data_IF_759875621587
#
_entry.id   IF_759875621587
#
_cell.length_a   1.000
_cell.length_b   1.000
_cell.length_c   1.000
_cell.angle_alpha   90.00
_cell.angle_beta   90.00
_cell.angle_gamma   90.00
#
_symmetry.space_group_name_H-M   'P 1'
#
loop_
_entity.id
_entity.type
_entity.pdbx_description
1 polymer ?
#
# COMPACT_ATOMS: atom_id res chain seq x y z
N UNK A 1 -22.45 -7.14 1.13
CA UNK A 1 -21.06 -6.87 1.68
C UNK A 1 -20.96 -6.35 0.28
N UNK A 2 -20.68 -5.14 -0.18
CA UNK A 2 -19.54 -4.69 -1.07
C UNK A 2 -18.56 -3.93 -0.45
N UNK A 3 -17.51 -3.51 -0.95
CA UNK A 3 -16.18 -2.77 -0.29
C UNK A 3 -16.65 -1.87 0.71
N UNK A 4 -17.83 -1.05 0.77
CA UNK A 4 -18.08 -0.22 1.87
C UNK A 4 -18.10 -1.00 3.16
N UNK A 5 -18.78 -1.83 3.24
CA UNK A 5 -19.45 -2.66 4.31
C UNK A 5 -17.95 -4.03 4.82
N UNK A 6 -17.05 -4.45 3.97
CA UNK A 6 -15.59 -4.70 4.53
C UNK A 6 -15.05 -3.82 5.24
N UNK A 7 -14.62 -2.20 4.25
CA UNK A 7 -14.09 -1.31 5.09
C UNK A 7 -15.07 -0.85 6.28
N UNK A 8 -16.03 -0.86 6.92
CA UNK A 8 -16.60 -0.50 8.11
C UNK A 8 -16.37 -0.95 8.65
N UNK A 9 -16.59 -2.65 8.65
CA UNK A 9 -16.38 -3.67 9.54
C UNK A 9 -14.89 -3.60 10.13
N UNK A 10 -13.86 -3.56 8.83
CA UNK A 10 -12.27 -3.13 9.24
C UNK A 10 -11.93 -2.20 10.20
N UNK A 11 -12.50 -1.15 9.87
CA UNK A 11 -12.74 -0.03 10.41
C UNK A 11 -12.68 0.13 11.64
N UNK A 12 -14.25 -0.70 12.03
CA UNK A 12 -14.96 -0.62 13.26
C UNK A 12 -13.71 -1.49 14.00
N UNK A 13 -13.04 -2.81 14.15
CA UNK A 13 -12.31 -3.31 14.42
C UNK A 13 -10.98 -3.03 14.75
N UNK A 14 -10.37 -2.26 13.76
CA UNK A 14 -8.72 -1.75 14.15
C UNK A 14 -9.03 -0.19 13.91
N UNK A 15 -10.40 0.01 15.10
CA UNK A 15 -9.78 1.57 14.72
C UNK A 15 -8.69 2.36 15.59
N UNK A 16 -8.55 1.71 16.24
CA UNK A 16 -7.30 2.06 17.50
C UNK A 16 -6.31 2.54 16.62
N UNK A 17 -6.25 0.95 16.15
CA UNK A 17 -4.62 1.29 15.35
C UNK A 17 -4.63 2.02 14.22
N UNK A 18 -5.72 2.05 13.34
CA UNK A 18 -5.78 3.04 12.16
C UNK A 18 -5.91 4.60 12.64
N UNK A 19 -6.49 5.24 13.71
CA UNK A 19 -6.33 6.65 13.79
C UNK A 19 -4.84 7.06 14.48
N UNK A 20 -3.87 6.13 14.70
CA UNK A 20 -3.15 6.14 15.38
C UNK A 20 -1.82 6.11 14.47
N UNK A 21 -2.15 5.12 13.36
CA UNK A 21 -0.91 4.83 12.38
C UNK A 21 -1.19 5.71 11.52
N UNK A 22 -1.85 5.95 10.61
CA UNK A 22 -2.01 6.47 9.33
C UNK A 22 -1.21 8.38 9.62
N UNK A 23 -1.81 8.78 10.86
CA UNK A 23 -1.54 10.13 10.97
C UNK A 23 -0.17 10.29 11.11
N UNK A 24 0.49 8.93 12.17
CA UNK A 24 2.04 8.74 12.20
C UNK A 24 2.62 8.88 11.00
N UNK A 25 2.45 7.76 10.03
CA UNK A 25 3.51 7.92 8.75
C UNK A 25 3.07 8.49 7.98
N UNK A 26 1.52 9.98 8.30
CA UNK A 26 2.06 10.84 7.17
C UNK A 26 2.90 11.70 8.02
N UNK A 27 2.76 12.16 9.01
CA UNK A 27 3.63 13.02 9.77
C UNK A 27 5.35 12.52 9.38
N UNK A 28 5.86 11.50 9.67
CA UNK A 28 7.07 10.91 9.49
C UNK A 28 7.70 11.55 7.45
N UNK A 29 6.42 10.98 7.05
CA UNK A 29 6.42 10.89 5.25
C UNK A 29 7.24 12.50 5.36
N UNK A 30 6.25 14.05 5.60
CA UNK A 30 6.63 15.42 5.80
C UNK A 30 7.95 15.10 5.92
N UNK A 31 8.15 14.69 7.59
CA UNK A 31 9.63 15.05 8.50
C UNK A 31 10.52 14.33 7.30
N UNK A 32 10.60 13.49 6.57
CA UNK A 32 11.60 13.57 5.87
C UNK A 32 11.77 13.81 4.74
N UNK A 33 10.56 14.58 3.75
CA UNK A 33 11.19 15.64 2.84
C UNK A 33 11.53 16.85 3.46
N UNK A 34 11.26 17.45 4.69
CA UNK A 34 11.96 18.70 5.29
C UNK A 34 13.46 18.44 5.21
N UNK A 35 13.65 17.00 5.79
CA UNK A 35 15.35 16.41 6.20
C UNK A 35 15.75 16.94 4.51
N UNK A 36 15.11 16.12 3.89
CA UNK A 36 16.19 16.21 2.47
C UNK A 36 15.94 17.50 1.72
N UNK A 37 15.44 18.71 2.23
CA UNK A 37 15.44 20.27 1.91
C UNK A 37 16.23 20.56 2.71
N UNK A 38 17.32 20.03 3.78
CA UNK A 38 17.71 20.86 4.48
C UNK A 38 19.49 21.22 4.21
N UNK A 39 19.69 20.40 3.12
CA UNK A 39 20.75 21.26 2.25
C UNK A 39 20.58 22.53 1.52
N UNK A 40 19.33 22.90 1.40
CA UNK A 40 19.22 24.09 0.11
C UNK A 40 18.91 24.91 1.34
N UNK A 41 18.97 25.08 2.57
CA UNK A 41 19.33 26.17 3.44
C UNK A 41 17.57 27.34 3.15
N UNK A 42 16.91 26.76 2.56
CA UNK A 42 15.59 27.71 2.58
C UNK A 42 14.79 28.09 3.91
N UNK A 43 14.06 29.28 3.68
CA UNK A 43 13.50 29.14 5.05
C UNK A 43 12.65 28.08 5.81
N UNK A 44 12.68 27.66 7.22
CA UNK A 44 11.36 26.86 7.29
C UNK A 44 10.09 27.35 7.49
N UNK A 45 9.40 27.94 7.16
CA UNK A 45 8.25 28.12 6.31
C UNK A 45 8.15 27.65 4.68
N UNK A 46 9.00 27.63 4.20
CA UNK A 46 9.10 27.24 2.37
C UNK A 46 9.34 26.06 2.61
N UNK A 47 9.99 25.46 3.28
CA UNK A 47 10.39 24.04 3.78
C UNK A 47 8.86 22.97 4.06
N UNK A 48 8.34 23.73 5.42
CA UNK A 48 7.24 23.36 5.67
C UNK A 48 5.75 23.43 4.62
N UNK A 49 6.05 24.49 3.81
CA UNK A 49 5.05 24.45 2.60
C UNK A 49 5.29 23.69 1.64
N UNK A 50 6.33 22.68 1.40
CA UNK A 50 6.61 22.07 0.28
C UNK A 50 6.66 21.17 0.45
N UNK A 51 6.79 20.32 2.13
CA UNK A 51 6.40 18.92 2.83
C UNK A 51 4.54 19.33 2.63
N UNK A 52 4.47 19.61 3.54
CA UNK A 52 2.46 19.56 3.71
C UNK A 52 1.94 19.73 2.30
N UNK A 53 1.95 21.09 1.02
CA UNK A 53 1.02 21.08 0.28
C UNK A 53 1.68 20.00 -0.90
N UNK A 54 3.16 20.07 -0.59
CA UNK A 54 4.08 19.20 -1.88
C UNK A 54 3.96 17.66 -1.64
N UNK A 55 3.47 17.19 -0.71
CA UNK A 55 3.24 15.86 -0.57
C UNK A 55 1.93 15.75 -1.05
N UNK A 56 1.09 16.43 -0.23
CA UNK A 56 -0.65 16.24 -0.83
C UNK A 56 -0.95 16.40 -1.95
N UNK A 57 -0.26 17.58 -2.80
CA UNK A 57 -0.57 17.17 -4.26
C UNK A 57 0.34 16.43 -5.09
N UNK A 58 1.08 16.02 -4.97
CA UNK A 58 1.61 14.89 -5.64
C UNK A 58 0.97 13.83 -5.38
N UNK A 59 0.37 13.54 -4.58
CA UNK A 59 -0.25 11.82 -4.10
C UNK A 59 -1.28 12.13 -4.43
N UNK A 60 -2.40 13.48 -4.89
CA UNK A 60 -3.66 13.77 -5.33
C UNK A 60 -3.78 14.23 -6.87
N UNK A 61 -2.35 14.22 -7.14
CA UNK A 61 -2.29 13.52 -8.70
C UNK A 61 -2.23 12.54 -9.23
N UNK A 62 -1.32 11.72 -8.30
CA UNK A 62 -1.30 10.20 -8.50
C UNK A 62 -2.50 9.87 -8.72
N UNK A 63 -3.42 9.92 -7.68
CA UNK A 63 -4.49 9.37 -7.45
C UNK A 63 -5.48 10.04 -8.80
N UNK A 64 -5.39 11.07 -9.09
CA UNK A 64 -5.97 11.79 -10.51
C UNK A 64 -5.69 10.89 -11.60
N UNK A 65 -4.45 10.37 -12.10
CA UNK A 65 -3.94 9.67 -12.87
C UNK A 65 -4.50 8.27 -12.61
N UNK A 66 -4.54 7.60 -11.71
CA UNK A 66 -4.97 6.24 -11.49
C UNK A 66 -5.94 5.86 -11.10
N UNK A 67 -7.33 7.13 -11.02
CA UNK A 67 -8.52 6.80 -10.59
C UNK A 67 -9.70 5.89 -11.82
N UNK A 68 -9.23 6.21 -12.83
CA UNK A 68 -9.75 5.71 -14.18
C UNK A 68 -9.44 4.26 -14.20
N UNK A 69 -8.72 3.59 -13.35
CA UNK A 69 -8.01 2.06 -13.59
C UNK A 69 -8.23 1.65 -12.45
N UNK A 70 -8.71 2.12 -11.35
CA UNK A 70 -9.17 1.82 -10.01
C UNK A 70 -10.82 1.34 -9.93
N UNK A 71 -10.93 -0.46 -9.67
CA UNK A 71 -12.20 -0.41 -9.36
C UNK A 71 -12.69 0.46 -8.13
N UNK A 72 -14.13 1.03 -8.31
CA UNK A 72 -14.65 1.87 -7.37
C UNK A 72 -15.01 0.96 -6.01
N UNK A 73 -14.86 -0.53 -6.19
CA UNK A 73 -15.08 -1.14 -5.16
C UNK A 73 -13.94 -0.57 -3.69
N UNK A 74 -12.49 -0.33 -4.61
CA UNK A 74 -11.65 0.40 -3.37
C UNK A 74 -11.86 1.24 -2.65
N UNK A 75 -12.57 2.56 -3.82
CA UNK A 75 -12.51 3.96 -2.67
C UNK A 75 -14.02 3.71 -2.05
N UNK A 76 -14.66 2.81 -1.95
CA UNK A 76 -15.86 2.29 -0.82
C UNK A 76 -15.15 1.46 0.14
N UNK A 77 -14.42 0.76 -0.08
CA UNK A 77 -13.75 0.36 1.25
C UNK A 77 -12.88 1.17 1.89
N UNK A 78 -12.22 2.15 1.41
CA UNK A 78 -11.53 3.39 2.07
C UNK A 78 -12.78 3.91 2.71
N UNK A 79 -13.97 4.53 2.39
CA UNK A 79 -14.48 5.35 2.87
C UNK A 79 -15.16 4.64 3.61
N UNK A 80 -15.26 3.07 3.67
CA UNK A 80 -16.06 2.43 4.86
C UNK A 80 -14.93 2.28 5.92
N UNK A 81 -13.82 2.40 5.78
CA UNK A 81 -12.72 2.28 7.07
C UNK A 81 -12.76 4.10 7.64
N UNK A 82 -12.98 4.71 6.94
CA UNK A 82 -13.11 6.53 6.82
C UNK A 82 -13.76 6.48 7.77
N UNK A 83 -15.43 6.08 7.15
CA UNK A 83 -16.54 6.94 8.43
C UNK A 83 -15.99 5.81 9.67
N UNK A 84 -15.84 4.47 9.52
CA UNK A 84 -16.06 3.35 10.86
C UNK A 84 -14.82 4.31 12.08
N UNK A 85 -13.89 4.91 11.52
CA UNK A 85 -13.01 5.36 12.57
C UNK A 85 -13.24 6.81 12.39
N UNK A 86 -13.78 7.91 11.94
CA UNK A 86 -13.19 9.14 11.75
C UNK A 86 -12.11 9.46 11.60
N UNK A 87 -11.48 9.01 10.57
CA UNK A 87 -10.42 9.69 10.29
C UNK A 87 -10.30 9.90 8.99
N UNK A 88 -10.05 11.29 8.46
CA UNK A 88 -9.51 12.00 7.27
C UNK A 88 -9.26 10.76 6.45
N UNK A 89 -10.30 10.85 4.80
CA UNK A 89 -10.15 9.80 3.75
C UNK A 89 -9.08 10.28 2.99
N UNK A 90 -9.21 11.60 2.92
CA UNK A 90 -7.73 11.89 2.25
C UNK A 90 -6.23 11.55 2.38
N UNK A 91 -6.21 11.77 3.65
CA UNK A 91 -5.16 11.05 4.54
C UNK A 91 -5.17 9.50 4.01
N UNK A 92 -5.74 8.91 3.96
CA UNK A 92 -5.96 7.34 3.89
C UNK A 92 -5.90 6.67 2.29
N UNK A 93 -6.91 7.95 1.54
CA UNK A 93 -6.00 7.34 0.08
C UNK A 93 -4.93 8.16 -0.12
N UNK A 94 -4.36 9.07 -0.04
CA UNK A 94 -3.00 9.52 -0.43
C UNK A 94 -1.77 8.43 0.38
N UNK A 95 -2.21 7.99 1.40
CA UNK A 95 -1.21 6.89 1.83
C UNK A 95 -0.71 5.34 1.18
N UNK A 96 -2.60 4.69 0.49
CA UNK A 96 -2.15 4.15 -0.83
C UNK A 96 -1.64 3.95 -2.35
N UNK A 97 -1.79 5.70 -2.10
CA UNK A 97 -1.04 5.88 -3.60
C UNK A 97 0.42 6.37 -3.58
N UNK A 98 0.44 6.14 -2.49
CA UNK A 98 2.99 6.60 -1.65
C UNK A 98 3.45 5.87 -2.24
N UNK A 99 3.22 4.20 -2.66
CA UNK A 99 4.19 3.48 -2.77
C UNK A 99 4.12 3.57 -4.57
N UNK A 100 3.46 4.34 -5.42
CA UNK A 100 3.76 4.65 -6.58
C UNK A 100 4.61 5.83 -7.10
N UNK A 101 5.22 6.55 -5.92
CA UNK A 101 6.32 8.03 -5.92
C UNK A 101 7.27 7.38 -5.02
N UNK A 102 7.25 6.20 -4.70
CA UNK A 102 8.89 5.55 -4.29
C UNK A 102 9.10 4.56 -4.11
N UNK A 103 10.28 4.44 -4.29
CA UNK A 103 10.55 2.74 -4.30
C UNK A 103 11.48 2.05 -2.85
N UNK A 104 10.41 1.28 -2.64
CA UNK A 104 10.51 0.53 -1.21
C UNK A 104 11.89 -1.01 -1.32
N UNK A 105 12.98 -1.12 -0.51
CA UNK A 105 13.40 -2.24 -0.63
C UNK A 105 12.97 -3.57 0.20
N UNK A 106 13.10 -4.67 -0.76
CA UNK A 106 12.49 -5.80 -0.92
C UNK A 106 13.49 -7.15 -1.26
N UNK A 107 13.33 -8.13 -0.39
CA UNK A 107 14.41 -9.31 -0.91
C UNK A 107 13.16 -10.63 -1.41
N UNK A 108 12.66 -11.45 -2.17
CA UNK A 108 12.12 -12.10 -2.61
C UNK A 108 12.57 -13.61 -3.06
N UNK A 109 12.51 -14.42 -2.57
CA UNK A 109 13.24 -16.02 -2.77
C UNK A 109 11.79 -16.44 -3.55
N UNK A 110 11.70 -17.44 -4.67
CA UNK A 110 11.17 -18.53 -5.02
C UNK A 110 11.91 -19.63 -5.24
N UNK A 111 11.46 -20.86 -4.45
CA UNK A 111 12.17 -22.06 -4.80
C UNK A 111 11.21 -23.43 -5.34
N UNK A 112 11.37 -23.93 -6.12
CA UNK A 112 10.33 -25.22 -6.43
C UNK A 112 11.62 -26.36 -6.73
N UNK A 113 10.66 -27.66 -7.24
CA UNK A 113 11.15 -28.48 -7.73
C UNK A 113 12.53 -29.44 -6.75
N UNK A 114 13.42 -29.24 -7.90
CA UNK A 114 14.78 -30.40 -6.92
C UNK A 114 15.26 -29.09 -5.60
N UNK A 115 15.12 -27.83 -5.54
CA UNK A 115 15.23 -27.26 -4.62
C UNK A 115 14.68 -27.30 -3.56
N UNK A 116 13.66 -28.48 -3.49
CA UNK A 116 12.49 -27.87 -2.14
C UNK A 116 12.16 -29.71 -1.83
N UNK A 117 12.02 -29.46 -0.71
CA UNK A 117 11.34 -31.23 -0.03
C UNK A 117 10.06 -31.35 -0.58
N UNK A 118 9.86 -32.65 -1.61
CA UNK A 118 9.00 -33.16 -2.51
C UNK A 118 8.54 -32.11 -3.45
N UNK A 119 9.53 -31.58 -4.53
CA UNK A 119 9.29 -30.68 -5.47
C UNK A 119 8.45 -29.41 -5.13
N UNK A 120 7.94 -29.00 -3.76
CA UNK A 120 6.92 -28.04 -3.61
C UNK A 120 7.18 -26.61 -3.89
N UNK A 121 6.34 -25.94 -3.96
CA UNK A 121 6.93 -24.44 -4.56
C UNK A 121 7.15 -23.37 -3.06
N UNK A 122 8.01 -22.87 -2.75
CA UNK A 122 8.51 -22.16 -1.81
C UNK A 122 8.47 -20.53 -2.32
N UNK A 123 7.47 -19.68 -1.68
CA UNK A 123 7.84 -18.25 -1.42
C UNK A 123 8.61 -18.28 -0.83
N UNK A 124 9.25 -17.23 -0.12
CA UNK A 124 9.76 -16.08 0.90
C UNK A 124 9.69 -14.26 0.21
N UNK A 125 9.68 -14.04 1.44
CA UNK A 125 9.80 -12.26 1.37
C UNK A 125 10.14 -11.39 2.43
N UNK A 126 10.77 -10.35 2.12
CA UNK A 126 11.17 -9.63 3.49
C UNK A 126 10.90 -8.51 2.65
N UNK A 127 10.03 -6.88 3.48
CA UNK A 127 9.39 -5.98 3.01
C UNK A 127 10.25 -4.76 4.28
N UNK A 128 11.51 -4.23 3.47
CA UNK A 128 12.68 -3.44 4.24
C UNK A 128 11.60 -2.00 4.18
N UNK A 129 12.23 -1.13 5.64
CA UNK A 129 11.72 -0.08 5.40
C UNK A 129 11.95 0.80 6.67
N UNK A 130 11.98 2.20 6.71
CA UNK A 130 12.68 2.59 8.26
C UNK A 130 11.87 2.82 9.34
N UNK A 131 12.63 2.25 10.31
CA UNK A 131 11.84 1.81 11.68
C UNK A 131 11.49 3.17 12.12
N UNK A 132 11.50 4.17 11.99
CA UNK A 132 11.20 5.70 12.08
C UNK A 132 9.92 5.45 11.72
N UNK A 133 9.19 5.07 10.46
CA UNK A 133 7.86 5.05 10.22
C UNK A 133 6.87 4.54 10.97
N UNK A 134 7.86 3.47 12.01
CA UNK A 134 6.91 2.59 12.94
C UNK A 134 5.84 2.07 12.00
N UNK A 135 5.99 1.20 10.81
CA UNK A 135 5.25 0.25 10.39
C UNK A 135 5.11 -1.21 11.04
N UNK A 136 6.49 -1.41 11.93
CA UNK A 136 6.46 -2.68 12.30
C UNK A 136 5.19 -2.83 14.03
N UNK A 137 4.77 -1.69 14.33
CA UNK A 137 4.03 -1.59 15.37
C UNK A 137 2.07 -1.76 15.18
N UNK A 138 2.20 -1.90 13.90
CA UNK A 138 0.75 -1.94 13.47
C UNK A 138 1.11 -3.10 12.18
N UNK A 139 1.46 -4.25 12.16
CA UNK A 139 0.91 -5.54 11.77
C UNK A 139 -0.10 -6.17 11.96
N UNK A 140 -0.58 -6.57 10.02
CA UNK A 140 -2.05 -7.18 10.15
C UNK A 140 -2.12 -8.40 8.93
N UNK A 141 -2.79 -9.50 9.67
CA UNK A 141 -2.88 -10.28 8.43
C UNK A 141 -4.32 -10.21 8.51
N UNK A 142 -4.75 -10.00 7.11
CA UNK A 142 -6.61 -9.79 6.93
C UNK A 142 -6.81 -10.55 5.73
N UNK A 143 -7.67 -11.71 6.18
CA UNK A 143 -8.67 -12.16 5.17
C UNK A 143 -9.20 -11.68 4.72
N UNK A 144 -9.76 -11.85 3.21
CA UNK A 144 -10.89 -11.37 2.44
C UNK A 144 -11.38 -12.59 2.41
N UNK A 145 -13.00 -12.89 2.40
CA UNK A 145 -13.95 -14.01 2.25
C UNK A 145 -14.90 -13.17 1.34
N UNK A 146 -14.67 -13.25 -0.47
CA UNK A 146 -15.35 -12.98 -1.08
C UNK A 146 -16.78 -13.89 -1.36
N UNK A 147 -18.00 -12.75 -1.28
CA UNK A 147 -19.24 -13.35 -1.28
C UNK A 147 -19.27 -15.06 -2.33
N UNK A 148 -19.39 -14.44 -3.21
CA UNK A 148 -19.35 -15.35 -4.47
C UNK A 148 -17.75 -15.73 -5.23
N UNK A 149 -17.58 -16.66 -5.82
CA UNK A 149 -16.10 -17.26 -6.56
C UNK A 149 -16.65 -16.20 -8.24
N UNK A 150 -17.18 -15.33 -8.67
CA UNK A 150 -16.89 -14.47 -9.64
C UNK A 150 -16.82 -13.10 -8.80
N UNK A 151 -16.79 -12.54 -7.80
CA UNK A 151 -15.84 -11.58 -6.97
C UNK A 151 -14.86 -11.93 -6.74
N UNK A 152 -13.90 -13.05 -6.89
CA UNK A 152 -12.37 -13.28 -6.75
C UNK A 152 -12.63 -14.41 -5.56
N UNK A 153 -11.03 -14.85 -5.30
CA UNK A 153 -10.81 -16.10 -4.59
C UNK A 153 -10.54 -15.61 -2.74
N UNK A 154 -10.47 -16.18 -2.07
CA UNK A 154 -10.29 -15.90 -0.82
C UNK A 154 -9.29 -15.75 -0.85
N UNK A 155 -8.61 -14.61 -0.33
CA UNK A 155 -7.10 -14.40 0.05
C UNK A 155 -6.38 -13.58 1.13
N UNK A 156 -5.25 -13.94 1.03
CA UNK A 156 -4.77 -12.82 2.69
C UNK A 156 -3.65 -11.72 2.10
N UNK A 157 -3.90 -10.53 2.81
CA UNK A 157 -3.12 -9.66 2.61
C UNK A 157 -2.16 -9.50 4.03
N UNK A 158 -1.33 -9.79 3.78
CA UNK A 158 0.22 -9.02 4.70
C UNK A 158 0.13 -7.91 4.53
N UNK A 159 0.23 -7.16 5.77
CA UNK A 159 0.22 -5.47 5.83
C UNK A 159 0.15 -4.52 6.77
N UNK A 160 -0.20 -3.47 7.07
CA UNK A 160 -0.53 -2.72 8.29
C UNK A 160 -1.94 -2.29 8.60
N UNK A 161 -2.57 -2.29 9.81
CA UNK A 161 -3.75 -2.14 9.91
C UNK A 161 -4.46 -0.83 9.09
N UNK A 162 -5.18 -0.74 8.25
CA UNK A 162 -6.29 0.08 7.74
C UNK A 162 -5.27 0.17 6.19
N UNK A 163 -4.41 -0.66 5.55
CA UNK A 163 -4.02 -0.52 4.40
C UNK A 163 -4.53 -2.04 4.19
N UNK A 164 -5.14 -1.79 2.97
CA UNK A 164 -6.02 -2.42 1.66
C UNK A 164 -5.04 -2.99 0.57
N UNK A 165 -4.14 -2.22 0.45
CA UNK A 165 -3.37 -2.62 -1.37
C UNK A 165 -2.81 -3.68 -0.77
N UNK A 166 -2.54 -4.61 -2.06
CA UNK A 166 -1.77 -5.99 -1.18
C UNK A 166 -0.50 -5.70 -1.90
N UNK A 167 0.58 -5.98 -1.01
CA UNK A 167 1.75 -6.17 -0.85
C UNK A 167 2.08 -7.63 -1.35
N UNK A 168 1.97 -8.19 0.15
CA UNK A 168 2.09 -9.63 0.36
C UNK A 168 0.94 -10.36 0.32
N UNK A 169 0.66 -11.80 -0.58
CA UNK A 169 -0.64 -12.13 0.26
C UNK A 169 -0.29 -13.85 -0.45
N UNK A 170 -1.62 -14.79 0.02
CA UNK A 170 -1.77 -15.58 -0.85
C UNK A 170 -2.78 -15.93 -1.25
N UNK A 171 -3.69 -16.41 -1.84
CA UNK A 171 -4.76 -17.06 -2.19
C UNK A 171 -5.11 -18.19 -2.14
N UNK A 172 -6.55 -18.66 -1.92
CA UNK A 172 -6.86 -19.70 -1.98
C UNK A 172 -6.63 -21.19 -3.24
N UNK A 173 -6.56 -20.26 -4.15
CA UNK A 173 -5.78 -21.06 -5.20
C UNK A 173 -4.01 -21.15 -5.86
N UNK A 174 -3.47 -21.25 -4.45
CA UNK A 174 -2.47 -21.76 -4.07
C UNK A 174 -1.64 -20.80 -5.03
N UNK A 175 -1.72 -19.69 -4.99
CA UNK A 175 -1.18 -17.98 -5.41
C UNK A 175 -0.55 -17.44 -4.49
N UNK A 176 0.70 -16.98 -4.75
CA UNK A 176 1.61 -16.48 -3.72
C UNK A 176 1.83 -15.24 -4.37
N UNK A 177 1.81 -13.98 -3.75
CA UNK A 177 1.65 -12.50 -4.31
C UNK A 177 3.10 -11.88 -3.34
N UNK A 178 4.25 -11.35 -3.92
CA UNK A 178 5.08 -10.36 -3.23
C UNK A 178 5.76 -9.13 -4.98
N UNK A 179 6.21 -7.82 -3.85
CA UNK A 179 6.27 -7.06 -4.59
C UNK A 179 7.82 -6.82 -4.73
N UNK A 180 8.91 -6.44 -5.36
CA UNK A 180 9.87 -5.47 -4.89
C UNK A 180 9.97 -4.52 -6.17
N UNK A 181 11.03 -3.60 -5.76
CA UNK A 181 10.98 -2.43 -6.02
C UNK A 181 12.07 -2.41 -7.28
N UNK A 182 12.58 -1.74 -8.53
CA UNK A 182 13.11 -1.94 -9.37
C UNK A 182 14.52 -0.80 -9.39
N UNK A 183 15.41 -1.01 -8.89
CA UNK A 183 16.66 0.04 -8.89
C UNK A 183 17.95 0.35 -9.93
N UNK A 184 17.80 -0.81 -10.65
CA UNK A 184 18.17 -0.20 -12.15
C UNK A 184 17.65 -1.14 -13.52
N UNK A 185 16.59 -0.22 -13.62
CA UNK A 185 15.98 -0.49 -15.05
C UNK A 185 17.00 -0.73 -16.44
N UNK A 186 16.45 -1.36 -17.09
CA UNK A 186 17.35 -1.35 -18.53
C UNK A 186 16.08 -0.96 -19.11
N UNK A 187 16.31 -1.23 -20.82
CA UNK A 187 15.69 -0.70 -21.64
C UNK A 187 14.56 -2.23 -22.09
N UNK A 188 14.23 -2.90 -21.54
CA UNK A 188 13.16 -3.79 -21.61
C UNK A 188 12.18 -3.32 -20.96
N UNK A 189 12.07 -2.25 -19.85
CA UNK A 189 11.21 -1.71 -19.32
C UNK A 189 10.41 -0.97 -19.77
N UNK A 190 10.66 -0.23 -20.80
CA UNK A 190 10.04 0.71 -21.49
C UNK A 190 9.97 2.22 -20.81
N UNK A 191 9.39 2.97 -21.29
CA UNK A 191 9.28 4.40 -20.65
C UNK A 191 8.29 4.17 -19.30
N UNK A 192 8.77 5.09 -18.53
CA UNK A 192 7.96 5.12 -16.74
C UNK A 192 6.63 5.76 -17.28
N UNK A 193 5.53 5.32 -16.89
CA UNK A 193 4.16 5.93 -17.01
C UNK A 193 3.46 5.74 -15.49
N UNK A 194 2.85 7.19 -14.48
CA UNK A 194 2.42 7.31 -13.59
C UNK A 194 0.48 6.69 -13.90
N UNK A 195 0.30 6.55 -15.04
CA UNK A 195 -1.54 6.43 -15.95
C UNK A 195 -1.11 5.38 -15.76
N UNK A 196 -2.15 4.35 -14.96
CA UNK A 196 -2.34 2.91 -14.65
C UNK A 196 -2.70 2.53 -13.53
N UNK A 197 -3.37 1.63 -13.18
CA UNK A 197 -3.18 0.61 -12.07
C UNK A 197 -2.66 0.67 -10.95
N UNK A 198 -2.27 1.54 -9.67
CA UNK A 198 -1.67 1.27 -9.34
C UNK A 198 -1.10 0.06 -8.64
N UNK A 199 -0.04 -0.89 -8.11
CA UNK A 199 0.71 -1.76 -8.34
C UNK A 199 0.53 -2.79 -7.01
N UNK A 200 -0.13 -2.29 -5.62
CA UNK A 200 -0.70 -2.79 -4.84
C UNK A 200 -1.95 -3.16 -4.83
N UNK A 201 -2.66 -2.66 -5.72
CA UNK A 201 -4.56 -2.47 -6.23
C UNK A 201 -4.22 -3.80 -7.37
N UNK A 202 -3.45 -3.88 -8.21
CA UNK A 202 -3.08 -4.61 -9.45
C UNK A 202 -3.07 -5.90 -8.92
N UNK A 203 -1.92 -5.82 -7.70
CA UNK A 203 -1.41 -7.08 -6.85
C UNK A 203 -3.11 -8.21 -6.15
N UNK A 204 -3.95 -6.84 -5.72
CA UNK A 204 -5.01 -7.30 -5.35
C UNK A 204 -5.91 -8.04 -6.41
N UNK A 205 -5.92 -7.37 -7.45
CA UNK A 205 -7.28 -7.94 -8.07
C UNK A 205 -6.66 -9.47 -8.79
N UNK A 206 -5.58 -9.46 -8.75
CA UNK A 206 -4.80 -10.90 -8.96
C UNK A 206 -4.77 -12.04 -7.94
N UNK A 207 -5.63 -11.64 -7.12
CA UNK A 207 -5.54 -13.18 -5.39
C UNK A 207 -7.19 -13.37 -5.84
#
# INVERSE_FOLDING_TARGET
MNGYDYGFAYGTLLSEQIIHFFPKLYAYLEQEIIDHLEHLKLPKWLKQLIADEGLAFALDMQNLLAQAYVDPEIYRELRGIADATKIDYDLLLRLHMFGELTRGHCSLYGLWGKATLNGKTLQMRTFDWDIGAGLQDYPVITIYHPRSPTLGHTFTNVAWAGYIGVLTGMSSTMMGIGSIGILFPDDTFGDENMMGLPFIFLQRYLM
#
